data_IF_792148520724
#
_entry.id   IF_792148520724
#
_cell.length_a   1.000
_cell.length_b   1.000
_cell.length_c   1.000
_cell.angle_alpha   90.00
_cell.angle_beta   90.00
_cell.angle_gamma   90.00
#
_symmetry.space_group_name_H-M   'P 1'
#
loop_
_entity.id
_entity.type
_entity.pdbx_description
1 polymer ?
#
# COMPACT_ATOMS: atom_id res chain seq x y z
N UNK A 1 9.68 1.58 13.47
CA UNK A 1 10.66 0.76 14.28
C UNK A 1 9.93 1.91 15.42
N UNK A 2 9.41 0.85 16.07
CA UNK A 2 8.68 1.28 17.74
C UNK A 2 10.33 1.65 19.18
N UNK A 3 10.80 0.80 18.89
CA UNK A 3 11.92 1.04 20.14
C UNK A 3 13.54 1.31 19.37
N UNK A 4 14.40 1.92 20.22
CA UNK A 4 15.80 1.60 19.75
C UNK A 4 16.47 0.75 21.41
N UNK A 5 16.72 -0.46 20.52
CA UNK A 5 17.38 -1.21 21.49
C UNK A 5 18.93 -0.96 21.26
N UNK A 6 19.88 -0.58 21.96
CA UNK A 6 21.37 -0.23 22.30
C UNK A 6 21.90 -1.67 21.64
N UNK A 7 22.73 -1.80 21.00
CA UNK A 7 23.66 -3.17 20.91
C UNK A 7 23.41 -4.50 19.87
N UNK A 8 21.68 -3.93 19.18
CA UNK A 8 21.43 -5.15 18.17
C UNK A 8 21.55 -4.31 16.44
N UNK A 9 22.66 -5.21 15.93
CA UNK A 9 23.08 -4.69 14.18
C UNK A 9 22.07 -5.20 13.24
N UNK A 10 20.63 -5.55 13.99
CA UNK A 10 19.79 -6.03 12.86
C UNK A 10 18.31 -5.18 13.26
N UNK A 11 18.66 -3.86 12.96
CA UNK A 11 17.41 -2.95 12.65
C UNK A 11 16.99 -3.14 11.18
N UNK A 12 15.61 -3.74 11.22
CA UNK A 12 14.69 -3.51 10.25
C UNK A 12 14.22 -2.14 10.37
N UNK A 13 14.55 -1.00 9.58
CA UNK A 13 13.71 -0.14 9.11
C UNK A 13 12.74 -0.25 7.57
N UNK A 14 11.58 0.24 8.03
CA UNK A 14 10.63 0.66 6.90
C UNK A 14 11.05 0.77 5.40
N UNK A 15 12.78 1.59 5.30
CA UNK A 15 13.02 1.72 4.36
C UNK A 15 13.83 0.31 3.88
N UNK A 16 14.01 -0.28 4.65
CA UNK A 16 14.98 -1.62 4.78
C UNK A 16 13.52 -2.94 4.27
N UNK A 17 12.58 -3.01 4.89
CA UNK A 17 11.69 -4.27 4.43
C UNK A 17 11.36 -3.48 2.98
N UNK A 18 11.09 -2.40 2.59
CA UNK A 18 10.41 -2.02 1.72
C UNK A 18 11.46 -2.30 0.16
N UNK A 19 12.84 -2.24 0.35
CA UNK A 19 13.90 -2.34 -0.54
C UNK A 19 13.46 -3.98 -0.48
N UNK A 20 13.77 -4.19 0.56
CA UNK A 20 13.45 -6.39 0.20
C UNK A 20 11.99 -6.82 -0.31
N UNK A 21 11.21 -6.30 -0.14
CA UNK A 21 10.05 -6.71 -0.38
C UNK A 21 9.92 -6.23 -2.00
N UNK A 22 10.86 -5.00 -2.63
CA UNK A 22 10.88 -4.91 -4.13
C UNK A 22 12.01 -5.60 -4.53
N UNK A 23 12.47 -6.09 -4.01
CA UNK A 23 13.34 -7.15 -4.54
C UNK A 23 12.67 -8.79 -4.62
N UNK A 24 12.26 -9.02 -3.58
CA UNK A 24 11.64 -10.02 -3.87
C UNK A 24 10.33 -10.27 -5.24
N UNK A 25 9.52 -9.08 -4.71
CA UNK A 25 8.84 -8.81 -5.99
C UNK A 25 9.33 -8.68 -7.50
N UNK A 26 10.49 -8.22 -8.00
CA UNK A 26 11.45 -8.50 -8.90
C UNK A 26 11.75 -9.75 -9.47
N UNK A 27 12.29 -10.63 -8.34
CA UNK A 27 12.15 -11.96 -8.26
C UNK A 27 11.38 -12.51 -8.81
N UNK A 28 10.32 -12.93 -7.87
CA UNK A 28 9.24 -13.64 -8.41
C UNK A 28 8.27 -12.94 -9.74
N UNK A 29 8.45 -11.54 -10.41
CA UNK A 29 8.09 -11.34 -11.80
C UNK A 29 8.44 -11.77 -12.68
N UNK A 30 10.26 -11.50 -12.71
CA UNK A 30 11.19 -12.54 -13.40
C UNK A 30 10.57 -13.76 -13.45
N UNK A 31 10.61 -14.40 -12.52
CA UNK A 31 10.40 -16.33 -12.85
C UNK A 31 8.80 -16.35 -13.21
N UNK A 32 8.05 -15.23 -13.47
CA UNK A 32 6.85 -16.04 -14.24
C UNK A 32 6.86 -15.06 -15.13
N UNK A 33 8.00 -14.64 -16.03
CA UNK A 33 8.25 -14.52 -17.35
C UNK A 33 7.30 -12.72 -17.86
N UNK A 34 7.43 -11.43 -16.69
CA UNK A 34 7.24 -10.62 -16.94
C UNK A 34 8.26 -9.85 -17.86
N UNK A 35 8.04 -8.59 -18.46
CA UNK A 35 9.23 -7.94 -19.26
C UNK A 35 9.62 -7.09 -18.42
N UNK A 36 10.94 -6.56 -18.95
CA UNK A 36 11.32 -5.68 -18.15
C UNK A 36 10.36 -4.40 -17.67
N UNK A 37 9.54 -3.68 -18.80
CA UNK A 37 8.67 -2.93 -18.25
C UNK A 37 7.36 -3.13 -17.21
N UNK A 38 7.04 -4.74 -17.53
CA UNK A 38 6.13 -5.16 -15.88
C UNK A 38 7.19 -5.22 -14.98
N UNK A 39 7.91 -5.84 -14.69
CA UNK A 39 9.22 -5.75 -13.56
C UNK A 39 9.36 -4.28 -12.92
N UNK A 40 9.49 -3.45 -13.92
CA UNK A 40 9.75 -2.16 -13.18
C UNK A 40 8.69 -1.52 -12.96
N UNK A 41 6.91 -1.66 -13.36
CA UNK A 41 5.72 -1.29 -12.34
C UNK A 41 5.68 -2.22 -11.37
N UNK A 42 6.13 -3.29 -11.22
CA UNK A 42 5.90 -4.46 -9.64
C UNK A 42 7.00 -3.75 -8.49
N UNK A 43 8.16 -3.41 -9.12
CA UNK A 43 9.15 -3.39 -8.34
C UNK A 43 8.20 -1.49 -7.90
N UNK A 44 7.99 -0.57 -8.94
CA UNK A 44 7.46 0.73 -8.11
C UNK A 44 6.21 -0.23 -7.31
N UNK A 45 5.50 -0.32 -7.68
CA UNK A 45 4.10 -1.12 -6.50
C UNK A 45 4.73 -1.41 -5.62
N UNK A 46 5.85 -2.18 -5.26
CA UNK A 46 7.00 -2.81 -4.01
C UNK A 46 7.21 -1.19 -2.78
N UNK A 47 7.59 -0.48 -3.92
CA UNK A 47 8.36 0.12 -3.51
C UNK A 47 7.20 1.21 -2.55
N UNK A 48 6.45 1.74 -3.19
CA UNK A 48 5.37 2.36 -2.78
C UNK A 48 3.77 1.52 -1.60
N UNK A 49 4.03 0.22 -1.66
CA UNK A 49 3.38 -0.52 -0.61
C UNK A 49 2.39 0.05 0.63
N UNK A 50 3.75 0.47 1.44
CA UNK A 50 3.80 1.12 2.99
C UNK A 50 4.13 2.13 3.21
N UNK A 51 3.62 2.90 2.29
CA UNK A 51 4.27 4.51 1.96
C UNK A 51 3.16 5.31 3.20
N UNK A 52 1.42 4.82 3.15
CA UNK A 52 0.77 5.38 3.84
C UNK A 52 1.08 4.69 5.11
N UNK A 53 1.57 4.15 5.83
CA UNK A 53 1.69 3.59 7.01
C UNK A 53 2.10 4.46 7.92
N UNK A 54 1.03 4.91 9.05
CA UNK A 54 1.62 5.91 10.56
C UNK A 54 2.56 5.66 11.22
N UNK A 55 3.33 6.43 11.74
CA UNK A 55 4.00 6.12 13.08
C UNK A 55 3.27 5.22 14.03
N UNK A 56 4.37 4.11 14.70
CA UNK A 56 3.42 3.65 15.91
C UNK A 56 3.04 2.36 15.01
N UNK A 57 3.12 1.86 13.70
CA UNK A 57 2.77 0.94 12.86
C UNK A 57 0.95 0.54 13.49
N UNK A 58 0.45 -0.33 13.47
CA UNK A 58 -0.56 -0.60 13.61
C UNK A 58 -1.21 -0.01 15.11
N UNK A 59 -0.48 0.35 15.80
CA UNK A 59 -1.05 0.96 17.13
C UNK A 59 -1.49 2.31 16.48
N UNK A 60 -0.52 3.10 15.74
CA UNK A 60 -0.94 4.83 15.13
C UNK A 60 -1.97 4.20 14.21
N UNK A 61 -2.36 3.31 13.82
CA UNK A 61 -3.36 3.40 12.54
C UNK A 61 -5.02 3.14 13.12
N UNK A 62 -4.75 2.61 14.38
CA UNK A 62 -5.99 1.98 14.58
C UNK A 62 -6.22 3.88 15.57
N UNK A 63 -5.02 4.17 16.30
CA UNK A 63 -5.79 5.72 17.12
C UNK A 63 -6.05 6.31 15.92
N UNK A 64 -5.65 6.89 15.06
CA UNK A 64 -5.63 7.34 13.90
C UNK A 64 -6.84 7.58 13.32
N UNK A 65 -7.54 6.05 13.41
CA UNK A 65 -8.92 5.71 12.78
C UNK A 65 -9.67 5.82 13.80
N UNK A 66 -9.80 5.79 14.93
CA UNK A 66 -10.63 6.18 16.11
C UNK A 66 -11.07 7.71 16.26
N UNK A 67 -9.90 8.73 16.03
CA UNK A 67 -9.84 10.10 16.00
C UNK A 67 -10.44 10.83 14.70
N UNK A 68 -10.12 10.15 13.79
CA UNK A 68 -10.83 10.52 12.13
C UNK A 68 -12.42 10.00 12.06
N UNK A 69 -12.49 8.78 12.93
CA UNK A 69 -14.11 8.19 12.62
C UNK A 69 -15.09 8.88 12.01
N UNK A 70 -15.60 10.17 12.64
CA UNK A 70 -16.59 11.25 11.66
C UNK A 70 -16.02 11.92 10.30
N UNK A 71 -14.41 11.94 10.29
CA UNK A 71 -14.47 12.25 9.09
C UNK A 71 -13.94 10.89 7.87
N UNK A 72 -14.25 10.07 8.16
CA UNK A 72 -13.92 9.00 6.89
C UNK A 72 -13.02 7.93 7.53
N UNK A 73 -12.63 8.07 8.86
CA UNK A 73 -11.70 6.95 9.05
C UNK A 73 -10.16 7.13 8.85
N UNK A 74 -9.14 6.39 8.91
CA UNK A 74 -7.81 6.46 8.73
C UNK A 74 -7.37 4.61 8.00
N UNK A 75 -6.78 4.87 7.63
CA UNK A 75 -6.27 3.26 7.00
C UNK A 75 -5.15 3.42 5.99
N UNK A 76 -4.04 2.81 5.88
CA UNK A 76 -3.02 2.95 5.34
C UNK A 76 -2.64 2.49 4.30
N UNK A 77 -3.18 1.60 3.85
CA UNK A 77 -3.77 1.51 2.14
C UNK A 77 -4.50 2.73 1.82
N UNK A 78 -5.25 3.07 2.15
CA UNK A 78 -6.07 4.09 1.94
C UNK A 78 -5.33 5.36 1.81
N UNK A 79 -4.26 5.62 2.81
CA UNK A 79 -3.55 7.11 2.41
C UNK A 79 -2.35 6.81 1.87
N UNK A 80 -1.89 5.39 1.43
CA UNK A 80 -0.65 5.07 0.21
C UNK A 80 -1.67 5.24 -0.66
N UNK A 81 -2.49 5.21 -1.64
CA UNK A 81 -3.42 5.69 -2.47
C UNK A 81 -3.53 7.15 -2.05
N UNK A 82 -3.99 7.95 -1.43
CA UNK A 82 -3.82 9.28 -1.34
C UNK A 82 -2.83 9.79 -0.95
N UNK A 83 -1.43 9.64 -0.65
CA UNK A 83 -0.22 10.35 -0.94
C UNK A 83 0.37 10.26 -2.71
N UNK A 84 -0.44 9.50 -3.13
CA UNK A 84 0.37 8.97 -4.92
C UNK A 84 -0.36 9.53 -5.75
N UNK A 85 -1.77 10.05 -5.63
CA UNK A 85 -3.03 10.16 -6.20
C UNK A 85 -3.03 11.83 -6.07
N UNK A 86 -2.67 12.44 -4.59
CA UNK A 86 -3.06 13.95 -4.33
C UNK A 86 -2.03 14.86 -3.37
N UNK A 87 -1.39 13.97 -2.46
CA UNK A 87 -0.76 14.82 -1.42
C UNK A 87 0.53 15.14 -2.01
N UNK A 88 1.38 14.29 -2.62
CA UNK A 88 2.75 14.23 -3.28
C UNK A 88 2.33 15.24 -4.28
N UNK A 89 3.62 15.94 -4.49
CA UNK A 89 3.07 16.91 -5.94
C UNK A 89 4.83 17.01 -6.40
N UNK A 90 4.82 15.99 -6.97
CA UNK A 90 6.06 16.31 -8.37
C UNK A 90 5.98 17.64 -8.96
N UNK A 91 5.01 17.98 -9.68
CA UNK A 91 4.87 19.11 -10.56
C UNK A 91 3.71 20.07 -10.85
N UNK A 92 3.80 20.94 -10.91
CA UNK A 92 2.15 22.04 -10.40
C UNK A 92 1.61 21.79 -11.55
N UNK A 93 1.63 21.03 -12.31
CA UNK A 93 0.72 20.60 -13.84
C UNK A 93 -0.41 19.48 -13.75
N UNK A 94 -0.30 18.84 -12.51
CA UNK A 94 -1.33 17.82 -11.99
C UNK A 94 -0.79 17.71 -10.31
N UNK A 95 -2.11 16.81 -10.07
CA UNK A 95 -2.26 16.63 -8.99
C UNK A 95 -1.47 14.86 -8.59
N UNK A 96 -1.04 14.48 -7.79
CA UNK A 96 -0.12 13.63 -7.24
C UNK A 96 0.99 13.19 -7.84
N UNK A 97 1.47 12.27 -8.28
CA UNK A 97 2.62 11.60 -8.76
C UNK A 97 2.59 11.33 -10.17
N UNK A 98 1.14 11.19 -11.03
CA UNK A 98 0.69 11.54 -12.25
C UNK A 98 0.69 9.90 -12.25
N UNK A 99 0.77 8.68 -11.67
CA UNK A 99 0.99 7.18 -12.15
C UNK A 99 0.18 7.03 -13.15
N UNK A 100 0.66 5.86 -13.74
CA UNK A 100 0.31 4.70 -15.21
C UNK A 100 -1.12 4.35 -14.22
N UNK A 101 -2.45 3.97 -14.76
CA UNK A 101 -3.47 3.07 -14.29
C UNK A 101 -2.73 2.25 -13.97
N UNK A 102 -2.07 1.20 -14.59
CA UNK A 102 -1.20 -0.23 -14.66
C UNK A 102 -0.59 0.17 -13.03
N UNK A 103 0.12 1.37 -12.42
CA UNK A 103 0.72 1.32 -10.87
C UNK A 103 -0.24 1.49 -10.25
N UNK A 104 -1.46 2.49 -10.11
CA UNK A 104 -2.01 2.42 -9.43
C UNK A 104 -2.82 1.36 -8.87
N UNK A 105 -3.32 0.52 -10.05
CA UNK A 105 -4.15 -0.86 -9.40
C UNK A 105 -3.30 -2.08 -9.26
N UNK A 106 -2.21 -1.77 -9.15
CA UNK A 106 -0.81 -2.89 -8.80
C UNK A 106 -0.64 -2.60 -7.25
N UNK A 107 -0.99 -1.14 -6.74
CA UNK A 107 -0.69 -0.78 -5.67
C UNK A 107 -1.91 -0.84 -4.87
N UNK A 108 -3.45 -0.85 -5.07
CA UNK A 108 -4.63 -1.55 -4.96
C UNK A 108 -4.97 -2.90 -3.94
N UNK A 109 -4.41 -2.77 -2.59
CA UNK A 109 -4.88 -4.22 -2.09
C UNK A 109 -6.60 -4.15 -1.57
N UNK A 110 -7.17 -2.71 -1.35
CA UNK A 110 -8.51 -2.76 -1.26
C UNK A 110 -9.20 -2.01 -1.61
N UNK A 111 -10.76 -2.66 -2.08
CA UNK A 111 -11.59 -1.74 -2.87
C UNK A 111 -13.12 -2.37 -1.92
N UNK A 112 -12.69 -1.71 -0.83
CA UNK A 112 -13.96 -1.07 -0.27
C UNK A 112 -14.36 0.41 -0.03
N UNK A 113 -15.70 0.80 0.59
CA UNK A 113 -15.65 1.84 1.23
C UNK A 113 -15.41 1.82 2.70
N UNK A 114 -15.34 3.01 3.24
CA UNK A 114 -15.39 3.46 4.89
C UNK A 114 -17.03 2.86 5.00
N UNK A 115 -16.94 1.82 6.25
CA UNK A 115 -18.48 1.85 6.94
C UNK A 115 -18.45 2.59 8.38
N UNK A 116 -19.06 3.97 8.83
CA UNK A 116 -19.37 4.16 9.79
C UNK A 116 -20.21 3.83 10.59
N UNK A 117 -20.77 2.89 10.23
CA UNK A 117 -21.72 1.45 11.35
C UNK A 117 -20.94 0.67 11.98
N UNK A 118 -19.92 0.33 11.43
CA UNK A 118 -19.17 -0.56 12.14
C UNK A 118 -18.67 -0.11 13.82
N UNK A 119 -18.24 -1.28 14.62
CA UNK A 119 -18.07 -0.83 15.96
C UNK A 119 -16.97 -2.08 16.07
N UNK A 120 -16.44 -1.75 17.27
CA UNK A 120 -15.21 -2.68 18.04
C UNK A 120 -14.72 -3.21 16.64
N UNK A 121 -14.03 -4.29 16.87
CA UNK A 121 -13.37 -5.48 15.82
C UNK A 121 -13.39 -4.99 14.58
N UNK A 122 -15.17 -4.87 13.84
CA UNK A 122 -15.01 -4.84 12.94
C UNK A 122 -14.77 -3.24 12.75
N UNK A 123 -15.19 -2.47 13.14
CA UNK A 123 -14.37 -0.72 12.83
C UNK A 123 -12.63 -1.04 12.82
N UNK A 124 -12.20 -1.68 14.19
CA UNK A 124 -10.86 -1.68 13.66
C UNK A 124 -10.25 -2.25 12.65
N UNK A 125 -10.52 -3.30 12.41
CA UNK A 125 -9.84 -4.06 11.02
C UNK A 125 -10.68 -3.83 9.98
N UNK A 126 -11.42 -2.88 9.32
CA UNK A 126 -12.17 -2.79 8.35
C UNK A 126 -11.40 -2.14 7.67
N UNK A 127 -11.44 -2.52 5.80
CA UNK A 127 -10.24 -1.90 5.29
C UNK A 127 -10.88 -1.44 3.98
N UNK A 128 -10.05 -0.34 3.58
CA UNK A 128 -11.66 0.85 3.19
C UNK A 128 -9.87 1.72 1.90
N UNK A 129 -10.83 2.23 0.74
CA UNK A 129 -10.48 3.62 0.09
C UNK A 129 -11.04 4.48 1.00
N UNK A 130 -10.69 6.14 0.71
CA UNK A 130 -11.50 7.19 0.59
C UNK A 130 -12.02 7.01 -0.02
N UNK A 131 -13.59 8.25 0.15
CA UNK A 131 -14.58 8.58 -1.13
C UNK A 131 -14.18 8.95 -2.62
N UNK A 132 -13.27 9.71 -2.82
CA UNK A 132 -12.62 10.45 -3.67
C UNK A 132 -11.86 9.49 -4.39
N UNK A 133 -10.84 8.66 -3.61
CA UNK A 133 -9.95 7.67 -4.68
C UNK A 133 -11.25 6.52 -4.71
N UNK A 134 -11.99 6.22 -4.31
CA UNK A 134 -12.86 5.12 -4.77
C UNK A 134 -13.60 5.29 -6.37
N UNK A 135 -14.23 6.45 -6.03
CA UNK A 135 -14.62 7.44 -7.45
C UNK A 135 -13.57 7.11 -8.09
N UNK A 136 -12.69 7.66 -8.38
CA UNK A 136 -11.30 7.49 -9.34
C UNK A 136 -11.16 6.65 -10.15
N UNK A 137 -10.96 5.42 -8.69
CA UNK A 137 -10.26 3.76 -9.40
C UNK A 137 -11.77 3.12 -9.85
N UNK A 138 -13.04 3.50 -9.80
CA UNK A 138 -14.04 3.19 -10.72
C UNK A 138 -14.12 3.45 -11.86
N UNK A 139 -13.55 4.65 -12.40
CA UNK A 139 -13.51 5.44 -13.01
C UNK A 139 -12.50 4.38 -14.12
N UNK A 140 -10.96 4.09 -13.98
CA UNK A 140 -10.19 3.59 -14.54
C UNK A 140 -10.66 1.83 -14.38
N UNK A 141 -10.99 1.41 -13.73
CA UNK A 141 -11.61 -0.04 -14.22
C UNK A 141 -12.99 0.16 -14.94
N UNK A 142 -13.57 1.17 -15.08
CA UNK A 142 -14.62 1.36 -16.19
C UNK A 142 -13.84 1.54 -17.73
N UNK A 143 -13.06 2.22 -17.87
CA UNK A 143 -12.18 3.12 -19.03
C UNK A 143 -11.33 1.66 -19.12
N UNK A 144 -10.89 0.96 -18.23
CA UNK A 144 -10.25 -0.25 -18.70
C UNK A 144 -10.07 -1.77 -18.63
N UNK A 145 -11.62 -1.68 -18.06
CA UNK A 145 -11.95 -3.19 -18.13
C UNK A 145 -11.50 -4.11 -17.78
N UNK A 146 -10.11 -4.05 -16.41
CA UNK A 146 -9.37 -4.52 -15.94
C UNK A 146 -10.16 -5.28 -14.40
N UNK A 147 -10.35 -6.58 -14.11
CA UNK A 147 -10.22 -6.97 -12.15
C UNK A 147 -9.33 -5.99 -11.69
N UNK A 148 -10.01 -5.88 -10.59
CA UNK A 148 -9.16 -5.52 -9.46
C UNK A 148 -8.61 -6.66 -8.75
N UNK A 149 -7.93 -6.40 -8.12
CA UNK A 149 -6.47 -7.43 -7.20
C UNK A 149 -5.86 -7.75 -8.13
N UNK A 150 -5.06 -6.98 -9.00
CA UNK A 150 -4.46 -7.75 -10.52
C UNK A 150 -3.26 -8.37 -9.59
N UNK A 151 -2.02 -9.07 -10.96
CA UNK A 151 -1.66 -10.06 -10.52
C UNK A 151 -0.15 -9.39 -10.10
N UNK A 152 -0.04 -7.96 -10.30
CA UNK A 152 0.84 -7.16 -9.96
C UNK A 152 0.81 -6.87 -8.13
N UNK A 153 -0.47 -6.81 -7.74
CA UNK A 153 -0.76 -6.74 -6.06
C UNK A 153 -0.67 -7.76 -5.62
N UNK A 154 -0.92 -9.38 -6.36
CA UNK A 154 -0.76 -10.56 -5.44
C UNK A 154 1.09 -11.10 -5.63
N UNK A 155 1.55 -10.35 -6.04
CA UNK A 155 3.22 -10.65 -6.42
C UNK A 155 3.75 -9.65 -5.15
N UNK A 156 3.62 -8.39 -5.31
CA UNK A 156 3.71 -7.49 -4.03
C UNK A 156 2.90 -7.84 -2.47
N UNK A 157 1.60 -8.78 -2.62
CA UNK A 157 1.76 -9.23 -1.22
C UNK A 157 2.30 -10.46 -0.92
N UNK A 158 2.46 -11.12 -1.91
CA UNK A 158 3.58 -12.19 -1.31
C UNK A 158 5.49 -11.98 -1.12
N UNK A 159 5.32 -10.89 -2.08
CA UNK A 159 6.71 -10.83 -1.38
C UNK A 159 6.56 -9.97 -0.23
N UNK A 160 5.60 -8.95 0.35
CA UNK A 160 5.68 -8.67 1.57
C UNK A 160 5.80 -10.01 2.83
N UNK A 161 4.92 -10.77 2.80
CA UNK A 161 4.69 -12.14 3.19
C UNK A 161 5.75 -12.94 3.55
N UNK A 162 6.63 -12.62 2.46
CA UNK A 162 8.15 -13.70 2.29
C UNK A 162 8.86 -12.87 3.14
N UNK A 163 8.70 -11.54 3.29
CA UNK A 163 9.80 -10.62 3.51
C UNK A 163 10.05 -10.55 5.20
N UNK A 164 8.46 -10.43 5.67
CA UNK A 164 7.88 -10.88 6.98
C UNK A 164 8.41 -12.19 7.50
N UNK A 165 8.18 -13.15 6.97
CA UNK A 165 8.55 -14.45 7.35
C UNK A 165 10.19 -15.01 7.36
N UNK A 166 10.79 -14.24 6.45
CA UNK A 166 12.25 -14.30 6.51
C UNK A 166 12.75 -13.61 7.93
N UNK A 167 12.02 -12.50 7.92
CA UNK A 167 12.61 -12.17 9.71
C UNK A 167 11.93 -12.50 11.00
N UNK A 168 11.10 -13.17 10.95
CA UNK A 168 10.35 -14.11 12.03
C UNK A 168 10.79 -15.49 12.05
N UNK A 169 12.08 -15.67 11.56
CA UNK A 169 12.98 -16.78 11.44
C UNK A 169 13.85 -16.61 11.68
N UNK A 170 14.85 -15.54 12.10
CA UNK A 170 16.08 -14.63 12.63
C UNK A 170 15.85 -14.40 14.18
#
# INVERSE_FOLDING_TARGET
>A
QVFLSPGDDHYRTRLTHTLEVAQIAKSIATEIGYSSKEIYVVEACALAHDIGNPGYGHAGERFLNEISKEFGGFEGNAQTMRILTTVEQKRGDFQGLNLTYRTLLGILKYYNKYDASLTGKAFEKQKFIYDSDYEFIQEIVRKTNVSLRTLDVQIVDIADEIAYAAHDLE
#
